data_IF_320730585563
#
_entry.id   IF_320730585563
#
_cell.length_a   1.000
_cell.length_b   1.000
_cell.length_c   1.000
_cell.angle_alpha   90.00
_cell.angle_beta   90.00
_cell.angle_gamma   90.00
#
_symmetry.space_group_name_H-M   'P 1'
#
loop_
_entity.id
_entity.type
_entity.pdbx_description
1 polymer ?
#
# COMPACT_ATOMS: atom_id res chain seq x y z
N UNK A 1 8.12 -17.37 -21.31
CA UNK A 1 8.86 -16.05 -21.28
C UNK A 1 9.83 -15.86 -20.20
N UNK A 2 10.79 -15.07 -19.36
CA UNK A 2 11.70 -14.98 -18.10
C UNK A 2 10.65 -13.25 -18.15
N UNK A 3 10.32 -13.21 -16.44
CA UNK A 3 9.83 -11.84 -16.36
C UNK A 3 11.11 -10.94 -15.81
N UNK A 4 11.33 -9.90 -15.56
CA UNK A 4 11.99 -8.97 -15.00
C UNK A 4 11.54 -7.96 -14.21
N UNK A 5 12.21 -7.28 -13.23
CA UNK A 5 11.93 -5.90 -13.00
C UNK A 5 12.70 -5.41 -14.15
N UNK A 6 12.12 -4.09 -14.66
CA UNK A 6 12.55 -2.52 -15.73
C UNK A 6 13.12 -1.60 -15.10
N UNK A 7 11.85 -1.04 -14.02
CA UNK A 7 12.28 -0.03 -13.19
C UNK A 7 11.10 0.34 -12.07
N UNK A 8 11.71 1.08 -10.78
CA UNK A 8 11.47 0.95 -9.98
C UNK A 8 11.28 2.85 -9.64
N UNK A 9 10.41 3.37 -9.48
CA UNK A 9 10.35 4.13 -8.24
C UNK A 9 9.29 4.50 -7.32
N UNK A 10 9.85 5.06 -6.16
CA UNK A 10 8.19 5.29 -4.69
C UNK A 10 8.24 6.95 -4.58
N UNK A 11 6.93 6.92 -3.92
CA UNK A 11 6.53 8.23 -3.19
C UNK A 11 6.60 8.33 -2.06
N UNK A 12 6.73 9.62 -1.27
CA UNK A 12 6.65 9.40 0.06
C UNK A 12 5.48 10.85 -0.26
N UNK A 13 4.37 10.51 1.11
CA UNK A 13 4.03 12.25 0.79
C UNK A 13 4.89 13.34 1.33
N UNK A 14 4.61 14.38 1.96
CA UNK A 14 5.25 15.41 2.03
C UNK A 14 5.46 15.48 3.74
N UNK A 15 4.02 15.18 4.67
CA UNK A 15 3.99 15.43 5.99
C UNK A 15 4.68 14.77 6.74
N UNK A 16 5.94 14.78 7.22
CA UNK A 16 6.73 13.81 8.07
C UNK A 16 6.24 14.16 9.32
N UNK A 17 5.89 13.07 10.12
CA UNK A 17 5.86 12.82 11.73
C UNK A 17 6.81 12.13 12.46
N UNK A 18 7.50 12.84 13.24
CA UNK A 18 9.03 12.79 13.61
C UNK A 18 8.37 11.70 15.13
N UNK A 19 9.55 11.14 15.38
CA UNK A 19 9.54 11.04 17.03
C UNK A 19 9.38 11.91 18.38
N UNK A 20 9.91 13.38 17.84
CA UNK A 20 9.86 14.53 18.66
C UNK A 20 8.67 14.81 18.99
N UNK A 21 7.61 14.82 17.76
CA UNK A 21 6.45 15.45 17.62
C UNK A 21 5.51 14.09 18.12
N UNK A 22 5.50 13.21 18.32
CA UNK A 22 5.20 11.69 18.97
C UNK A 22 5.47 11.97 20.61
N UNK A 23 6.40 12.52 20.53
CA UNK A 23 6.73 12.62 22.22
C UNK A 23 6.24 13.98 22.75
N UNK A 24 5.77 14.73 21.98
CA UNK A 24 5.23 16.11 22.21
C UNK A 24 3.63 15.96 22.66
N UNK A 25 2.90 14.78 21.71
CA UNK A 25 2.19 14.64 21.55
C UNK A 25 1.50 13.32 23.27
N UNK A 26 2.67 12.41 23.09
CA UNK A 26 2.47 11.45 24.21
C UNK A 26 3.61 11.94 25.23
N UNK A 27 3.52 12.68 25.80
CA UNK A 27 4.69 13.03 26.89
C UNK A 27 4.88 11.47 28.30
N UNK A 28 4.16 10.61 28.54
CA UNK A 28 4.40 9.71 29.39
C UNK A 28 4.78 8.55 28.92
N UNK A 29 4.96 8.84 27.07
CA UNK A 29 5.61 7.52 26.35
C UNK A 29 6.90 7.59 25.91
N UNK A 30 7.58 6.48 26.11
CA UNK A 30 9.19 6.38 26.03
C UNK A 30 9.39 6.25 24.68
N UNK A 31 8.81 7.16 23.81
CA UNK A 31 8.85 7.29 22.16
C UNK A 31 10.42 6.39 21.63
N UNK A 32 11.11 7.60 22.35
CA UNK A 32 12.96 7.70 22.45
C UNK A 32 13.70 5.79 22.16
N UNK A 33 13.00 5.36 23.29
CA UNK A 33 12.99 3.94 23.77
C UNK A 33 12.73 3.14 22.65
N UNK A 34 11.37 3.80 22.35
CA UNK A 34 10.25 2.74 20.79
C UNK A 34 11.37 2.70 20.05
N UNK A 35 11.95 3.81 19.21
CA UNK A 35 12.09 4.41 18.24
C UNK A 35 13.32 3.83 18.19
N UNK A 36 14.35 3.88 19.27
CA UNK A 36 15.97 2.56 19.25
C UNK A 36 15.37 1.38 18.93
N UNK A 37 14.26 0.76 19.24
CA UNK A 37 14.09 -0.72 19.33
C UNK A 37 13.59 -1.17 18.06
N UNK A 38 12.85 -0.37 17.14
CA UNK A 38 12.09 -0.43 15.76
C UNK A 38 13.14 -0.11 14.59
N UNK A 39 13.84 0.82 15.25
CA UNK A 39 14.83 1.83 14.47
C UNK A 39 14.06 3.10 13.45
N UNK A 40 13.23 3.60 13.73
CA UNK A 40 12.00 4.25 13.00
C UNK A 40 12.58 5.43 13.30
N UNK A 41 12.74 6.61 12.75
CA UNK A 41 13.28 7.88 13.55
C UNK A 41 12.19 8.76 13.07
N UNK A 42 11.57 8.79 11.65
CA UNK A 42 10.37 9.16 11.04
C UNK A 42 9.48 8.67 10.27
N UNK A 43 8.19 9.14 10.18
CA UNK A 43 7.97 8.07 9.16
C UNK A 43 6.78 9.65 8.26
N UNK A 44 6.82 9.27 6.98
CA UNK A 44 5.56 9.75 5.93
C UNK A 44 4.15 9.75 6.63
N UNK A 45 3.71 10.80 6.72
CA UNK A 45 1.55 10.45 6.53
C UNK A 45 1.16 11.31 5.08
N UNK A 46 0.31 10.33 5.40
CA UNK A 46 -0.95 11.38 3.72
C UNK A 46 -1.49 12.54 4.21
N UNK A 47 -1.68 13.05 3.65
CA UNK A 47 -2.55 14.03 3.52
C UNK A 47 -4.08 13.75 4.22
N UNK A 48 -4.63 14.79 4.59
CA UNK A 48 -6.04 14.67 5.03
C UNK A 48 -6.69 14.10 3.61
N UNK A 49 -6.75 14.72 2.60
CA UNK A 49 -6.90 13.99 1.51
C UNK A 49 -6.55 13.69 0.31
N UNK A 50 -5.45 13.26 0.71
CA UNK A 50 -4.76 12.11 -0.47
C UNK A 50 -4.70 10.68 0.06
N UNK A 51 -5.00 9.74 -0.69
CA UNK A 51 -5.22 8.49 -0.82
C UNK A 51 -4.31 7.97 -1.48
N UNK A 52 -4.79 6.40 -1.25
CA UNK A 52 -3.67 5.00 -1.75
C UNK A 52 -3.38 5.74 -3.13
N UNK A 53 -4.61 5.57 -3.22
CA UNK A 53 -4.66 5.98 -5.27
C UNK A 53 -3.66 7.25 -5.78
N UNK A 54 -3.88 8.36 -4.80
CA UNK A 54 -2.93 9.17 -5.42
C UNK A 54 -1.82 9.29 -5.18
N UNK A 55 -1.03 9.19 -4.52
CA UNK A 55 -0.19 8.51 -3.71
C UNK A 55 1.18 7.32 -5.18
N UNK A 56 -0.12 6.42 -5.41
CA UNK A 56 -0.05 5.78 -6.50
C UNK A 56 0.28 6.30 -7.85
N UNK A 57 -0.68 7.42 -8.32
CA UNK A 57 -0.33 8.25 -9.74
C UNK A 57 0.95 8.71 -9.11
N UNK A 58 1.55 9.26 -8.04
CA UNK A 58 2.80 10.29 -7.89
C UNK A 58 3.96 9.20 -8.04
N UNK A 59 3.85 8.21 -8.04
CA UNK A 59 4.49 7.10 -7.90
C UNK A 59 4.83 6.44 -9.43
N UNK A 60 4.17 6.42 -9.68
CA UNK A 60 3.56 5.88 -11.40
C UNK A 60 4.32 7.06 -12.32
N UNK A 61 3.73 8.17 -12.08
CA UNK A 61 4.41 9.83 -12.79
C UNK A 61 5.87 9.74 -12.96
N UNK A 62 6.09 9.74 -11.37
CA UNK A 62 7.83 9.69 -11.24
C UNK A 62 8.56 8.94 -12.20
N UNK A 63 7.83 7.54 -12.33
CA UNK A 63 8.48 6.08 -12.60
C UNK A 63 8.66 6.70 -14.14
N UNK A 64 7.53 7.05 -14.72
CA UNK A 64 7.37 6.90 -15.97
C UNK A 64 8.81 8.49 -16.72
N UNK A 65 8.77 9.51 -15.49
CA UNK A 65 9.50 10.81 -16.06
C UNK A 65 10.70 9.87 -15.75
N UNK A 66 11.00 9.46 -15.03
CA UNK A 66 12.49 9.08 -14.24
C UNK A 66 13.19 8.39 -15.16
N UNK A 67 12.38 7.07 -16.10
CA UNK A 67 12.82 6.01 -16.93
C UNK A 67 12.47 6.68 -18.05
N UNK A 68 11.84 7.59 -18.50
CA UNK A 68 11.34 7.88 -20.10
C UNK A 68 10.37 6.85 -20.28
N UNK A 69 9.51 6.35 -19.27
CA UNK A 69 8.71 4.99 -20.24
C UNK A 69 7.38 5.80 -21.21
N UNK A 70 7.46 5.30 -22.01
CA UNK A 70 5.95 5.52 -22.64
C UNK A 70 4.59 4.32 -22.13
N UNK A 71 3.71 5.02 -21.43
CA UNK A 71 2.12 5.32 -20.74
C UNK A 71 1.69 4.10 -22.10
N UNK A 72 2.08 4.37 -23.24
CA UNK A 72 1.12 3.84 -24.37
C UNK A 72 1.69 2.22 -24.04
N UNK A 73 2.68 1.64 -24.00
CA UNK A 73 3.06 0.47 -23.78
C UNK A 73 2.47 -0.47 -22.85
N UNK A 74 2.17 0.44 -21.81
CA UNK A 74 1.81 -0.56 -20.27
C UNK A 74 0.31 -1.17 -20.77
N UNK A 75 0.18 -2.38 -20.68
CA UNK A 75 -0.89 -3.40 -20.83
C UNK A 75 -1.49 -4.30 -19.57
N UNK A 76 -1.07 -3.80 -18.79
CA UNK A 76 -1.93 -4.23 -17.14
C UNK A 76 -1.13 -3.49 -16.25
N UNK A 77 -2.41 -3.28 -15.13
CA UNK A 77 -1.89 -2.52 -13.57
C UNK A 77 -2.60 -3.05 -12.97
N UNK A 78 -1.81 -4.02 -11.83
CA UNK A 78 -1.71 -4.63 -10.52
C UNK A 78 -1.94 -3.02 -9.55
N UNK A 79 -2.72 -3.14 -8.40
CA UNK A 79 -2.49 -2.33 -7.74
C UNK A 79 -2.92 -3.45 -6.14
N UNK A 80 -1.42 -3.30 -5.33
CA UNK A 80 -1.05 -4.21 -3.97
C UNK A 80 -1.89 -2.72 -3.02
N UNK A 81 -2.92 -3.16 -2.61
CA UNK A 81 -3.33 -2.08 -1.17
C UNK A 81 -4.61 -2.41 -0.28
N UNK A 82 -4.47 -1.96 0.54
CA UNK A 82 -5.49 -2.55 1.65
C UNK A 82 -6.36 -1.19 2.12
N UNK A 83 -6.09 0.11 1.30
CA UNK A 83 -6.83 1.30 1.75
C UNK A 83 -7.14 1.79 -0.15
N UNK A 84 -8.18 0.53 -0.29
CA UNK A 84 -8.64 1.57 -1.95
C UNK A 84 -9.51 2.37 -1.86
N UNK A 85 -9.56 3.11 -2.91
CA UNK A 85 -10.67 4.43 -2.78
C UNK A 85 -12.01 4.33 -2.38
N UNK A 86 -12.11 2.94 -3.19
CA UNK A 86 -13.98 2.61 -2.79
C UNK A 86 -13.73 0.98 -2.87
N UNK A 87 -15.13 0.48 -2.26
CA UNK A 87 -15.39 -0.66 -2.34
C UNK A 87 -15.91 -1.49 -3.54
N UNK A 88 -16.29 -0.37 -4.21
CA UNK A 88 -16.22 -0.13 -5.74
C UNK A 88 -16.40 0.85 -6.33
N UNK A 89 -15.95 1.37 -7.35
CA UNK A 89 -15.45 0.44 -8.75
C UNK A 89 -13.70 0.26 -7.98
N UNK A 90 -13.18 -0.61 -8.55
CA UNK A 90 -11.60 -1.10 -8.03
C UNK A 90 -10.76 -0.25 -8.64
N UNK A 91 -10.03 0.45 -7.89
CA UNK A 91 -8.63 1.41 -7.45
C UNK A 91 -7.90 1.19 -9.03
N UNK A 92 -7.55 0.87 -9.22
CA UNK A 92 -6.76 0.04 -10.11
C UNK A 92 -7.14 0.54 -11.78
N UNK A 93 -8.79 0.35 -11.86
CA UNK A 93 -9.26 0.81 -12.90
C UNK A 93 -9.58 2.07 -13.02
N UNK A 94 -9.54 2.88 -11.85
CA UNK A 94 -9.35 4.50 -12.09
C UNK A 94 -7.97 4.71 -12.21
N UNK A 95 -7.25 4.45 -11.85
CA UNK A 95 -5.67 4.53 -11.65
C UNK A 95 -5.15 4.15 -13.35
N UNK A 96 -5.62 3.32 -14.29
CA UNK A 96 -5.60 3.45 -15.65
C UNK A 96 -6.08 4.28 -16.17
N UNK A 97 -7.19 5.26 -15.88
CA UNK A 97 -7.66 6.08 -16.71
C UNK A 97 -6.82 7.24 -15.99
N UNK A 98 -7.03 7.64 -15.03
CA UNK A 98 -5.99 8.84 -14.08
C UNK A 98 -4.33 9.01 -14.47
N UNK A 99 -3.96 7.62 -15.33
CA UNK A 99 -2.69 7.56 -15.27
C UNK A 99 -2.61 7.73 -16.90
N UNK A 100 -3.57 7.56 -17.75
CA UNK A 100 -3.89 8.24 -19.12
C UNK A 100 -3.48 6.51 -20.20
N UNK A 101 -3.44 5.36 -19.46
CA UNK A 101 -3.34 4.34 -19.63
C UNK A 101 -4.31 3.80 -20.87
N UNK A 102 -3.35 3.27 -21.93
CA UNK A 102 -4.33 2.30 -22.87
C UNK A 102 -5.57 1.42 -22.47
N UNK A 103 -6.82 1.96 -23.28
CA UNK A 103 -8.00 1.23 -22.29
C UNK A 103 -8.40 -0.33 -22.85
N UNK A 104 -7.15 -0.37 -23.70
CA UNK A 104 -6.79 -2.24 -23.82
C UNK A 104 -5.91 -2.76 -22.59
N UNK A 105 -5.52 -2.02 -21.65
CA UNK A 105 -4.62 -2.55 -20.26
C UNK A 105 -5.73 -3.37 -19.43
N UNK A 106 -5.41 -4.15 -19.11
CA UNK A 106 -5.79 -5.33 -17.74
C UNK A 106 -5.63 -4.36 -16.39
N UNK A 107 -6.69 -4.11 -15.90
CA UNK A 107 -6.53 -3.66 -14.36
C UNK A 107 -7.01 -4.57 -13.11
N UNK A 108 -6.65 -4.57 -11.77
CA UNK A 108 -7.28 -5.28 -10.88
C UNK A 108 -6.49 -4.78 -9.71
N UNK A 109 -7.48 -4.94 -8.27
CA UNK A 109 -6.66 -4.76 -7.01
C UNK A 109 -6.51 -5.98 -6.35
N UNK A 110 -5.37 -5.95 -5.98
CA UNK A 110 -4.94 -7.09 -4.49
C UNK A 110 -4.64 -6.44 -3.05
N UNK A 111 -5.73 -7.11 -2.17
CA UNK A 111 -6.00 -6.79 -0.88
C UNK A 111 -4.49 -7.75 0.02
N UNK A 112 -3.40 -7.24 -0.42
CA UNK A 112 -2.48 -7.71 0.95
C UNK A 112 -1.50 -6.54 1.04
N UNK A 113 -1.47 -6.78 2.23
CA UNK A 113 0.07 -5.99 3.34
C UNK A 113 0.91 -6.19 3.01
N UNK A 114 2.27 -6.72 4.18
CA UNK A 114 3.33 -6.53 3.82
C UNK A 114 4.33 -7.80 3.47
N UNK A 115 3.07 -8.88 2.65
CA UNK A 115 3.23 -9.94 2.20
C UNK A 115 2.90 -9.48 0.36
N UNK A 116 2.43 -8.38 0.01
CA UNK A 116 1.80 -8.03 -1.55
C UNK A 116 2.98 -7.65 -2.40
N UNK A 117 4.08 -7.41 -2.25
CA UNK A 117 4.97 -7.26 -3.51
C UNK A 117 5.54 -8.03 -4.04
N UNK A 118 5.96 -9.31 -2.66
CA UNK A 118 5.90 -10.92 -3.18
C UNK A 118 5.31 -11.60 -4.31
N UNK A 119 3.80 -11.45 -3.84
CA UNK A 119 2.50 -12.00 -4.69
C UNK A 119 2.91 -11.53 -5.54
N UNK A 120 2.35 -10.45 -5.59
CA UNK A 120 2.02 -9.85 -7.01
C UNK A 120 3.14 -9.64 -7.84
N UNK A 121 4.40 -9.89 -7.59
CA UNK A 121 5.53 -10.41 -8.40
C UNK A 121 5.05 -11.62 -9.25
N UNK A 122 4.51 -12.72 -8.42
CA UNK A 122 4.47 -14.02 -8.84
C UNK A 122 3.34 -13.95 -9.55
N UNK A 123 2.46 -13.12 -9.67
CA UNK A 123 1.31 -12.96 -10.34
C UNK A 123 1.58 -12.17 -11.90
N UNK A 124 2.47 -11.05 -12.01
CA UNK A 124 2.69 -10.60 -12.78
C UNK A 124 3.76 -11.26 -13.55
N UNK A 125 4.88 -12.52 -13.02
CA UNK A 125 5.43 -13.63 -13.37
C UNK A 125 4.62 -14.61 -14.49
N UNK A 126 3.28 -14.99 -13.92
CA UNK A 126 2.77 -15.63 -14.37
C UNK A 126 2.05 -15.21 -15.74
N UNK A 127 1.75 -14.28 -15.75
CA UNK A 127 1.17 -13.57 -17.02
C UNK A 127 2.04 -13.12 -18.55
N UNK A 128 3.34 -12.57 -17.75
CA UNK A 128 4.35 -12.23 -18.66
C UNK A 128 4.62 -14.09 -19.27
N UNK A 129 4.89 -14.88 -18.62
CA UNK A 129 5.02 -16.47 -18.72
C UNK A 129 3.80 -16.83 -19.79
N UNK A 130 2.72 -16.43 -19.55
CA UNK A 130 1.61 -16.89 -20.45
C UNK A 130 1.07 -15.57 -21.37
N UNK A 131 1.86 -14.94 -21.79
CA UNK A 131 1.63 -14.27 -22.84
C UNK A 131 0.59 -13.06 -22.93
N UNK A 132 -0.31 -13.58 -21.39
CA UNK A 132 -1.77 -12.65 -20.92
C UNK A 132 -0.67 -10.61 -21.17
N UNK A 133 0.12 -10.75 -20.92
CA UNK A 133 0.87 -9.40 -20.51
C UNK A 133 2.25 -8.95 -21.27
N UNK A 134 2.61 -7.76 -21.31
CA UNK A 134 3.92 -7.72 -22.07
C UNK A 134 4.54 -6.81 -20.99
N UNK A 135 4.09 -5.14 -20.44
CA UNK A 135 4.13 -4.56 -19.75
C UNK A 135 3.35 -4.00 -18.53
N UNK A 136 3.47 -4.79 -17.23
CA UNK A 136 2.95 -4.71 -16.31
C UNK A 136 2.99 -3.40 -15.25
N UNK A 137 2.34 -2.55 -15.24
CA UNK A 137 2.96 -1.21 -14.18
C UNK A 137 1.94 -2.37 -12.85
N UNK A 138 2.91 -2.73 -11.83
CA UNK A 138 2.72 -2.87 -10.48
C UNK A 138 2.96 -1.77 -9.78
N UNK A 139 1.91 -1.47 -8.85
CA UNK A 139 1.54 -0.55 -8.20
C UNK A 139 1.43 -0.92 -6.57
N UNK A 140 1.88 -0.90 -5.62
CA UNK A 140 1.80 -0.76 -3.57
C UNK A 140 1.77 0.43 -3.17
N UNK A 141 0.72 1.17 -2.49
CA UNK A 141 0.15 2.13 -2.05
C UNK A 141 -0.85 2.13 -1.05
N UNK A 142 0.12 2.38 0.46
CA UNK A 142 -0.76 2.44 1.57
C UNK A 142 -1.28 3.42 2.32
N UNK A 143 -1.80 3.78 3.21
CA UNK A 143 -2.39 4.67 3.71
C UNK A 143 -2.72 4.09 5.39
N UNK A 144 -1.86 3.40 5.89
CA UNK A 144 -2.57 3.03 7.06
C UNK A 144 -2.85 3.80 8.00
N UNK A 145 -1.64 5.24 8.39
CA UNK A 145 -1.83 6.01 9.26
C UNK A 145 -3.56 6.72 9.03
N UNK A 146 -4.07 6.30 8.15
CA UNK A 146 -5.78 6.53 8.05
C UNK A 146 -6.33 5.87 8.79
N UNK A 147 -6.30 4.65 9.26
CA UNK A 147 -6.80 3.32 10.07
C UNK A 147 -6.36 3.20 11.71
N UNK A 148 -4.96 4.09 11.62
CA UNK A 148 -4.85 3.96 13.33
C UNK A 148 -5.50 5.32 13.63
N UNK A 149 -5.90 4.90 15.02
CA UNK A 149 -6.45 5.67 16.42
C UNK A 149 -5.41 6.69 16.73
N UNK A 150 -5.79 7.53 16.77
CA UNK A 150 -4.55 9.13 17.21
C UNK A 150 -3.99 8.39 18.46
N UNK A 151 -4.62 8.39 19.71
CA UNK A 151 -4.03 7.41 20.76
C UNK A 151 -3.24 5.78 20.36
N UNK A 152 -3.25 5.69 19.76
CA UNK A 152 -2.39 4.16 19.34
C UNK A 152 -0.58 4.40 19.42
N UNK A 153 -0.33 4.70 20.33
CA UNK A 153 1.27 4.83 20.42
C UNK A 153 2.05 3.52 19.65
N UNK A 154 1.89 2.98 19.79
CA UNK A 154 2.10 1.83 19.24
C UNK A 154 2.61 1.71 17.72
N UNK A 155 1.02 1.26 17.15
CA UNK A 155 1.27 1.48 15.65
C UNK A 155 1.34 2.85 15.10
N UNK A 156 1.34 3.90 15.57
CA UNK A 156 1.83 5.50 15.30
C UNK A 156 3.54 5.34 15.43
N UNK A 157 3.97 4.40 16.00
CA UNK A 157 5.63 5.07 16.07
C UNK A 157 6.00 3.78 15.24
N UNK A 158 5.55 2.76 14.32
CA UNK A 158 6.10 1.78 13.76
C UNK A 158 5.36 2.13 11.99
N UNK A 159 4.22 2.72 11.85
CA UNK A 159 4.07 2.47 10.28
C UNK A 159 3.98 4.06 9.90
N UNK A 160 3.97 4.18 8.53
CA UNK A 160 4.00 5.11 7.62
C UNK A 160 3.61 4.72 6.30
N UNK A 161 3.21 5.84 5.46
CA UNK A 161 2.14 5.92 4.36
C UNK A 161 3.63 6.08 2.95
N UNK A 162 3.16 5.12 2.03
CA UNK A 162 4.13 5.64 0.88
C UNK A 162 3.55 4.71 -0.21
N UNK A 163 4.08 5.08 -1.35
CA UNK A 163 3.89 4.55 -2.92
C UNK A 163 5.39 4.02 -3.16
N UNK A 164 4.88 2.67 -4.58
CA UNK A 164 5.88 2.72 -5.02
C UNK A 164 5.38 2.04 -6.66
N UNK A 165 5.75 2.71 -7.57
CA UNK A 165 5.81 1.80 -8.90
C UNK A 165 6.91 0.81 -9.71
N UNK A 166 6.28 -0.22 -10.20
CA UNK A 166 7.29 -1.28 -10.33
C UNK A 166 7.12 -1.65 -12.02
N UNK A 167 7.93 -1.24 -13.41
CA UNK A 167 7.50 -1.69 -14.45
C UNK A 167 8.01 -3.42 -14.70
N UNK A 168 7.03 -4.11 -14.94
CA UNK A 168 7.65 -5.66 -14.99
C UNK A 168 7.56 -6.23 -16.54
N UNK A 169 8.28 -6.89 -17.38
CA UNK A 169 8.52 -7.22 -18.89
C UNK A 169 9.17 -8.48 -19.25
N UNK A 170 9.26 -8.44 -20.55
CA UNK A 170 10.49 -9.79 -20.60
C UNK A 170 11.30 -9.57 -20.60
N UNK A 171 11.57 -8.05 -20.56
CA UNK A 171 13.14 -7.21 -20.24
C UNK A 171 13.47 -6.87 -19.15
N UNK A 172 14.79 -6.57 -18.34
CA UNK A 172 14.94 -5.89 -17.31
C UNK A 172 16.21 -5.64 -16.97
N UNK A 173 15.91 -5.19 -15.55
CA UNK A 173 17.91 -5.30 -14.38
C UNK A 173 17.88 -6.45 -13.68
N UNK A 174 16.68 -7.40 -13.39
CA UNK A 174 16.80 -8.07 -12.39
C UNK A 174 15.47 -9.04 -12.85
N UNK A 175 16.10 -10.19 -12.99
CA UNK A 175 15.13 -11.47 -12.85
C UNK A 175 14.26 -11.84 -12.02
N UNK A 176 12.83 -12.07 -12.29
CA UNK A 176 11.93 -12.58 -11.20
C UNK A 176 12.37 -13.78 -10.95
N UNK A 177 12.69 -14.38 -9.99
CA UNK A 177 13.07 -15.70 -9.58
C UNK A 177 12.02 -16.32 -9.16
N UNK A 178 12.00 -17.64 -8.23
CA UNK A 178 11.15 -18.50 -7.71
C UNK A 178 10.21 -18.04 -6.42
N UNK A 179 9.19 -18.35 -5.93
CA UNK A 179 8.51 -17.94 -5.18
C UNK A 179 8.38 -19.22 -3.95
N UNK A 180 8.07 -18.56 -2.73
CA UNK A 180 7.98 -19.94 -1.99
C UNK A 180 6.54 -18.82 -0.92
N UNK A 181 5.32 -18.90 -1.31
CA UNK A 181 4.09 -18.34 -0.83
C UNK A 181 3.49 -19.24 0.07
N UNK A 182 3.63 -18.58 1.39
CA UNK A 182 2.53 -19.22 2.25
C UNK A 182 1.49 -18.41 3.06
N UNK A 183 0.64 -19.19 3.19
CA UNK A 183 -0.42 -18.63 4.21
C UNK A 183 -0.72 -19.14 5.38
N UNK A 184 -0.69 -18.41 7.07
CA UNK A 184 -1.36 -19.17 8.00
C UNK A 184 -2.52 -17.96 8.60
N UNK A 185 -4.02 -18.42 8.21
CA UNK A 185 -5.34 -18.08 8.44
C UNK A 185 -5.72 -17.80 9.60
N UNK A 186 -5.50 -18.47 10.75
CA UNK A 186 -5.61 -18.18 12.23
C UNK A 186 -5.04 -17.35 12.70
N UNK A 187 -3.92 -16.48 12.31
CA UNK A 187 -3.38 -15.38 12.60
C UNK A 187 -4.48 -14.19 12.58
N UNK A 188 -5.52 -14.19 11.96
CA UNK A 188 -6.10 -13.27 11.41
C UNK A 188 -6.77 -12.24 12.44
N UNK A 189 -7.02 -12.86 14.24
CA UNK A 189 -7.43 -12.06 14.89
C UNK A 189 -6.34 -10.98 15.19
N UNK A 190 -4.71 -10.78 14.94
CA UNK A 190 -3.40 -10.47 15.36
C UNK A 190 -3.16 -9.11 14.65
N UNK A 191 -3.53 -8.98 13.36
CA UNK A 191 -3.57 -7.95 12.98
C UNK A 191 -4.48 -7.40 11.55
N UNK A 192 -5.70 -7.21 12.56
CA UNK A 192 -6.88 -6.22 11.60
C UNK A 192 -7.92 -5.30 11.78
N UNK A 193 -8.09 -4.50 11.04
CA UNK A 193 -9.47 -3.20 11.19
C UNK A 193 -10.48 -3.95 11.39
N UNK A 194 -10.83 -4.40 12.46
CA UNK A 194 -11.99 -5.28 12.51
C UNK A 194 -13.90 -4.40 12.52
N UNK A 195 -13.72 -3.29 12.40
CA UNK A 195 -14.81 -2.87 11.51
C UNK A 195 -14.85 -1.90 10.62
N UNK A 196 -15.82 -1.28 10.12
CA UNK A 196 -15.63 -1.41 8.39
C UNK A 196 -15.97 -1.90 7.32
N UNK A 197 -15.71 -3.33 7.71
CA UNK A 197 -16.04 -4.35 6.69
C UNK A 197 -17.64 -5.10 6.73
N UNK A 198 -17.56 -5.78 5.49
CA UNK A 198 -18.93 -6.86 5.97
C UNK A 198 -19.43 -7.38 6.60
N UNK A 199 -17.99 -7.95 7.44
CA UNK A 199 -18.64 -9.06 8.60
C UNK A 199 -18.78 -8.41 9.90
N UNK A 200 -18.30 -6.92 10.18
CA UNK A 200 -18.75 -5.98 11.11
C UNK A 200 -18.98 -4.78 10.50
N UNK A 201 -20.09 -4.47 10.16
CA UNK A 201 -20.28 -3.36 9.44
C UNK A 201 -20.12 -2.18 10.75
N UNK A 202 -19.99 -0.75 10.05
CA UNK A 202 -19.88 0.32 10.97
C UNK A 202 -21.43 0.81 11.44
N UNK A 203 -21.46 0.72 12.97
CA UNK A 203 -23.04 0.55 13.29
C UNK A 203 -23.26 2.13 13.67
N UNK A 204 -24.08 2.85 12.33
CA UNK A 204 -24.66 3.84 12.42
C UNK A 204 -23.79 5.47 13.40
N UNK A 205 -22.46 5.35 12.79
CA UNK A 205 -22.25 6.44 12.52
C UNK A 205 -21.49 6.65 14.58
N UNK A 206 -21.58 6.05 15.24
CA UNK A 206 -21.51 6.11 16.38
C UNK A 206 -19.83 5.85 16.77
N UNK A 207 -18.59 6.45 16.66
CA UNK A 207 -17.15 5.50 17.32
C UNK A 207 -17.90 5.53 18.85
N UNK A 208 -17.47 4.04 18.48
CA UNK A 208 -17.48 3.01 20.46
C UNK A 208 -15.68 3.03 20.49
N UNK A 209 -15.24 3.78 21.53
CA UNK A 209 -13.80 3.53 21.95
C UNK A 209 -13.84 2.35 22.88
N UNK A 210 -13.26 1.14 22.36
CA UNK A 210 -12.76 -0.11 23.15
C UNK A 210 -11.38 -0.20 23.27
N UNK A 211 -10.28 0.14 24.39
CA UNK A 211 -9.06 -0.23 24.89
C UNK A 211 -9.35 -1.25 25.76
N UNK A 212 -8.65 -2.20 25.11
CA UNK A 212 -7.58 -3.98 25.58
C UNK A 212 -6.38 -3.88 25.43
N UNK A 213 -5.98 -4.38 26.83
CA UNK A 213 -4.54 -4.59 26.59
C UNK A 213 -3.12 -3.50 26.29
N UNK A 214 -3.95 -1.75 26.40
CA UNK A 214 -3.23 -0.51 25.70
C UNK A 214 -3.03 -0.62 24.00
N UNK A 215 -4.03 -1.76 23.74
CA UNK A 215 -4.20 -1.74 21.73
C UNK A 215 -5.78 -0.93 21.88
N UNK A 216 -5.61 0.03 21.70
CA UNK A 216 -7.10 0.44 20.64
C UNK A 216 -7.28 -0.10 19.79
N UNK A 217 -8.31 -1.36 20.53
CA UNK A 217 -9.52 -1.83 18.49
C UNK A 217 -9.91 -0.69 18.46
N UNK A 218 -10.58 0.16 17.15
CA UNK A 218 -11.97 0.50 16.93
C UNK A 218 -11.45 1.42 15.85
N UNK A 219 -12.78 1.50 14.66
CA UNK A 219 -13.70 1.68 13.99
C UNK A 219 -13.02 3.10 12.74
N UNK A 220 -13.05 2.33 11.55
CA UNK A 220 -12.96 3.30 10.48
C UNK A 220 -14.33 3.70 10.06
N UNK A 221 -14.10 4.83 10.36
CA UNK A 221 -16.06 4.86 9.87
C UNK A 221 -15.79 5.91 8.30
N UNK A 222 -16.13 4.89 7.52
CA UNK A 222 -16.84 5.44 6.27
C UNK A 222 -17.91 6.42 5.94
#
# INVERSE_FOLDING_TARGET
MNANIKAISYYLPEKVLTNEDLAAQFPDWPVAKVGAKVGIQARHVAGENELASDMAVEAANKLFTEHNIDRSTIDFVILCTQSPDYFLPTTACILQHRLGLPTTAGAFDVNLGCSGYVYCLAIAKGFIAAGVAKNILLLTSETYSKFIHNDDRGNRTIFGDAAAATLISADGFAEIGDFALHTDGAGAENLIVEQGGLRKRSDDGSVQEQMDEGRLKETVGF
#
